data_IF_888998796278
#
_entry.id   IF_888998796278
#
_cell.length_a   1.000
_cell.length_b   1.000
_cell.length_c   1.000
_cell.angle_alpha   90.00
_cell.angle_beta   90.00
_cell.angle_gamma   90.00
#
_symmetry.space_group_name_H-M   'P 1'
#
loop_
_entity.id
_entity.type
_entity.pdbx_description
1 polymer ?
#
# COMPACT_ATOMS: atom_id res chain seq x y z
N UNK A 1 -4.89 -7.18 13.75
CA UNK A 1 -6.14 -7.32 12.52
C UNK A 1 -7.10 -8.39 13.69
N UNK A 2 -8.31 -7.54 13.45
CA UNK A 2 -9.21 -8.51 14.00
C UNK A 2 -9.99 -9.34 13.32
N UNK A 3 -9.38 -9.56 12.36
CA UNK A 3 -9.65 -11.25 11.42
C UNK A 3 -8.59 -11.70 11.37
N UNK A 4 -9.09 -13.39 11.67
CA UNK A 4 -7.46 -14.09 11.80
C UNK A 4 -6.68 -14.46 10.57
N UNK A 5 -5.65 -14.52 10.07
CA UNK A 5 -4.99 -14.46 8.75
C UNK A 5 -4.77 -16.00 8.13
N UNK A 6 -5.60 -15.73 6.67
CA UNK A 6 -5.11 -17.11 5.98
C UNK A 6 -4.10 -17.17 5.21
N UNK A 7 -3.19 -17.38 5.60
CA UNK A 7 -1.65 -16.93 4.57
C UNK A 7 -1.94 -18.31 3.78
N UNK A 8 -2.08 -19.44 3.95
CA UNK A 8 -2.17 -20.34 3.47
C UNK A 8 -3.24 -20.11 2.28
N UNK A 9 -4.21 -19.95 2.54
CA UNK A 9 -4.87 -20.08 1.53
C UNK A 9 -4.78 -18.38 0.62
N UNK A 10 -4.31 -17.87 1.30
CA UNK A 10 -3.59 -16.62 -0.10
C UNK A 10 -2.37 -17.28 -0.61
N UNK A 11 -1.40 -18.38 -0.66
CA UNK A 11 -0.08 -18.25 -1.57
C UNK A 11 -0.94 -19.68 -2.46
N UNK A 12 -2.50 -20.38 -1.90
CA UNK A 12 -2.85 -21.33 -2.61
C UNK A 12 -3.53 -20.97 -3.66
N UNK A 13 -4.44 -19.42 -3.83
CA UNK A 13 -4.96 -18.60 -4.63
C UNK A 13 -4.03 -17.97 -5.46
N UNK A 14 -2.75 -17.56 -4.79
CA UNK A 14 -2.06 -16.74 -5.66
C UNK A 14 -1.22 -17.50 -7.02
N UNK A 15 -1.14 -18.86 -6.16
CA UNK A 15 -0.84 -19.98 -7.09
C UNK A 15 -1.42 -20.32 -8.43
N UNK A 16 -2.32 -20.57 -7.88
CA UNK A 16 -3.85 -20.55 -8.79
C UNK A 16 -4.03 -19.53 -10.18
N UNK A 17 -3.83 -18.55 -9.61
CA UNK A 17 -3.79 -17.01 -10.29
C UNK A 17 -2.65 -17.08 -11.59
N UNK A 18 -1.80 -17.72 -11.01
CA UNK A 18 -0.23 -17.28 -11.64
C UNK A 18 -0.20 -18.28 -12.75
N UNK A 19 -0.97 -19.13 -12.58
CA UNK A 19 -0.97 -20.70 -13.78
C UNK A 19 -2.05 -20.26 -14.83
N UNK A 20 -3.02 -19.57 -13.99
CA UNK A 20 -3.92 -19.47 -15.00
C UNK A 20 -3.49 -18.21 -16.35
N UNK A 21 -2.72 -17.03 -15.52
CA UNK A 21 -2.27 -15.98 -16.25
C UNK A 21 -0.73 -16.63 -17.00
N UNK A 22 0.01 -17.76 -16.71
CA UNK A 22 0.52 -18.56 -17.70
C UNK A 22 0.12 -18.70 -18.79
N UNK A 23 -1.14 -19.83 -18.73
CA UNK A 23 -1.46 -20.43 -19.43
C UNK A 23 -2.08 -19.52 -20.83
N UNK A 24 -2.53 -17.93 -20.20
CA UNK A 24 -3.10 -16.72 -20.90
C UNK A 24 -2.08 -16.05 -21.69
N UNK A 25 -0.69 -16.31 -21.35
CA UNK A 25 0.61 -15.46 -21.66
C UNK A 25 0.58 -13.63 -21.16
N UNK A 26 0.48 -13.92 -20.09
CA UNK A 26 -0.28 -12.45 -19.10
C UNK A 26 1.21 -12.54 -18.33
N UNK A 27 1.46 -11.26 -17.88
CA UNK A 27 2.64 -11.17 -16.89
C UNK A 27 2.32 -11.87 -15.66
N UNK A 28 2.98 -12.43 -14.93
CA UNK A 28 2.72 -12.82 -13.63
C UNK A 28 2.35 -11.81 -12.49
N UNK A 29 1.12 -11.99 -11.93
CA UNK A 29 1.09 -10.81 -10.51
C UNK A 29 1.69 -11.65 -9.27
N UNK A 30 1.79 -10.42 -8.58
CA UNK A 30 2.55 -10.83 -6.86
C UNK A 30 2.14 -9.40 -5.79
N UNK A 31 2.18 -9.69 -4.56
CA UNK A 31 1.52 -8.98 -3.80
C UNK A 31 2.22 -7.46 -4.05
N UNK A 32 1.70 -6.60 -3.95
CA UNK A 32 2.28 -5.38 -4.09
C UNK A 32 2.46 -4.66 -2.54
N UNK A 33 3.74 -4.93 -2.54
CA UNK A 33 3.51 -4.50 -0.81
C UNK A 33 3.93 -3.05 -0.11
N UNK A 34 4.47 -2.35 -1.24
CA UNK A 34 3.82 -0.20 -0.91
C UNK A 34 2.75 0.07 -0.99
N UNK A 35 1.51 -0.84 -1.74
CA UNK A 35 0.19 -0.35 -1.79
C UNK A 35 -0.52 -0.77 -1.25
N UNK A 36 -0.39 -2.41 -0.79
CA UNK A 36 -0.93 -2.63 0.19
C UNK A 36 -0.41 -1.55 1.42
N UNK A 37 0.13 -1.52 2.02
CA UNK A 37 0.38 -0.56 3.71
C UNK A 37 0.12 0.91 3.44
N UNK A 38 0.25 1.05 2.30
CA UNK A 38 -0.54 2.55 2.02
C UNK A 38 -2.31 2.79 2.32
N UNK A 39 -2.94 1.33 1.47
CA UNK A 39 -4.10 1.61 1.20
C UNK A 39 -4.80 1.40 3.29
N UNK A 40 -3.46 0.51 3.66
CA UNK A 40 -4.16 0.18 5.14
C UNK A 40 -4.14 1.14 5.86
N UNK A 41 -2.67 2.06 5.55
CA UNK A 41 -2.87 3.87 6.31
C UNK A 41 -3.96 4.24 6.08
N UNK A 42 -4.57 4.57 5.13
CA UNK A 42 -5.44 5.44 4.51
C UNK A 42 -6.70 5.34 5.74
N UNK A 43 -6.88 3.96 5.77
CA UNK A 43 -7.77 3.04 6.73
C UNK A 43 -7.56 3.35 8.57
N UNK A 44 -6.35 3.84 8.68
CA UNK A 44 -5.96 4.18 9.74
C UNK A 44 -6.86 5.13 10.66
N UNK A 45 -7.48 5.30 11.40
CA UNK A 45 -7.65 6.01 12.41
C UNK A 45 -6.66 6.68 13.43
N UNK A 46 -5.88 7.92 13.33
CA UNK A 46 -5.18 7.99 14.49
C UNK A 46 -5.35 9.03 14.75
N UNK A 47 -5.21 8.57 16.22
CA UNK A 47 -5.27 9.49 17.51
C UNK A 47 -4.08 10.30 18.13
N UNK A 48 -4.23 11.41 18.17
CA UNK A 48 -3.06 12.30 18.94
C UNK A 48 -3.53 12.49 20.60
N UNK A 49 -2.50 11.27 20.87
CA UNK A 49 -2.39 11.55 22.76
C UNK A 49 -1.23 12.21 22.87
N UNK A 50 -1.33 12.93 23.94
CA UNK A 50 -0.64 14.02 24.69
C UNK A 50 0.05 13.10 25.99
N UNK A 51 1.04 12.47 25.48
CA UNK A 51 1.58 11.75 26.84
C UNK A 51 3.05 12.80 27.24
N UNK A 52 3.11 13.38 28.22
CA UNK A 52 4.80 13.60 29.21
C UNK A 52 4.80 14.97 28.27
N UNK A 53 3.98 15.82 27.42
CA UNK A 53 4.05 17.40 26.44
C UNK A 53 4.83 16.70 25.17
N UNK A 54 4.65 15.69 25.29
CA UNK A 54 5.00 15.40 23.37
C UNK A 54 3.88 14.56 23.03
N UNK A 55 3.37 15.09 21.37
CA UNK A 55 2.47 15.27 20.77
C UNK A 55 2.87 12.93 20.31
N UNK A 56 2.24 12.37 21.01
CA UNK A 56 2.19 11.06 20.06
C UNK A 56 1.13 10.66 18.88
N UNK A 57 1.15 10.80 17.80
CA UNK A 57 0.40 9.71 16.55
C UNK A 57 0.43 8.23 17.06
N UNK A 58 -1.14 7.82 17.79
CA UNK A 58 -1.04 6.71 17.71
C UNK A 58 -2.31 5.91 16.76
N UNK A 59 -1.95 4.59 16.16
CA UNK A 59 -2.99 4.44 15.46
C UNK A 59 -3.85 3.86 16.25
N UNK A 60 -5.03 3.62 16.47
CA UNK A 60 -6.35 3.50 17.68
C UNK A 60 -7.03 2.02 17.10
N UNK A 61 -7.24 2.17 15.55
CA UNK A 61 -8.01 1.55 14.40
C UNK A 61 -8.01 1.52 13.18
N UNK A 62 -7.87 0.69 12.62
CA UNK A 62 -7.71 0.15 11.20
C UNK A 62 -9.16 -0.73 10.65
N UNK A 63 -9.67 0.45 9.60
CA UNK A 63 -11.07 0.06 9.26
C UNK A 63 -10.79 -0.97 7.92
N UNK A 64 -11.00 -2.28 8.46
CA UNK A 64 -10.84 -3.68 7.55
C UNK A 64 -11.74 -3.68 6.49
N UNK A 65 -11.45 -2.80 5.23
CA UNK A 65 -12.99 -3.19 4.18
C UNK A 65 -12.31 -3.74 3.32
N UNK A 66 -13.41 -4.62 2.17
CA UNK A 66 -12.71 -5.24 0.87
C UNK A 66 -13.65 -4.85 0.06
N UNK A 67 -14.47 -3.91 0.01
CA UNK A 67 -15.27 -3.37 -1.20
C UNK A 67 -14.41 -2.18 -1.80
N UNK A 68 -13.69 -1.35 -0.74
CA UNK A 68 -12.13 -0.76 -1.70
C UNK A 68 -11.26 -1.17 -2.71
N UNK A 69 -11.13 -2.46 -2.23
CA UNK A 69 -9.96 -3.27 -3.18
C UNK A 69 -10.54 -3.23 -4.47
N UNK A 70 -11.78 -3.79 -3.99
CA UNK A 70 -12.29 -4.55 -5.60
C UNK A 70 -13.10 -3.29 -6.19
N UNK A 71 -13.14 -2.32 -5.67
CA UNK A 71 -13.63 -1.23 -6.34
C UNK A 71 -12.37 -0.25 -7.14
N UNK A 72 -11.35 -0.51 -6.48
CA UNK A 72 -9.74 -0.47 -6.89
C UNK A 72 -9.73 -0.98 -8.20
N UNK A 73 -10.08 -2.49 -8.01
CA UNK A 73 -9.60 -3.43 -9.39
C UNK A 73 -10.46 -3.57 -10.30
N UNK A 74 -11.88 -2.78 -9.64
CA UNK A 74 -12.92 -2.72 -11.20
C UNK A 74 -12.65 -1.20 -12.15
N UNK A 75 -12.03 -0.13 -11.30
CA UNK A 75 -11.28 0.97 -11.52
C UNK A 75 -10.14 0.70 -12.75
N UNK A 76 -9.09 0.06 -12.25
CA UNK A 76 -7.93 -0.77 -12.74
C UNK A 76 -8.60 -1.31 -14.38
N UNK A 77 -9.66 -2.13 -14.13
CA UNK A 77 -10.21 -2.41 -15.65
C UNK A 77 -10.89 -1.51 -16.64
N UNK A 78 -11.59 -0.76 -15.83
CA UNK A 78 -12.49 0.30 -16.27
C UNK A 78 -11.40 1.22 -17.29
N UNK A 79 -10.09 1.47 -16.68
CA UNK A 79 -9.08 2.61 -16.76
C UNK A 79 -8.65 1.75 -18.49
N UNK A 80 -8.37 0.69 -18.57
CA UNK A 80 -8.20 0.31 -19.62
C UNK A 80 -8.77 0.41 -21.42
N UNK A 81 -9.82 0.63 -20.84
CA UNK A 81 -11.19 1.52 -22.02
C UNK A 81 -10.85 2.79 -21.98
N UNK A 82 -10.28 3.73 -20.78
CA UNK A 82 -9.91 5.23 -21.05
C UNK A 82 -8.38 5.57 -21.47
N UNK A 83 -7.41 4.48 -21.48
CA UNK A 83 -6.59 4.40 -22.13
C UNK A 83 -6.22 5.43 -23.50
N UNK A 84 -6.79 5.69 -24.69
CA UNK A 84 -6.78 5.90 -25.74
C UNK A 84 -6.97 7.90 -25.76
N UNK A 85 -7.37 8.40 -24.72
CA UNK A 85 -7.60 9.78 -24.93
C UNK A 85 -7.29 10.38 -23.35
N UNK A 86 -8.03 10.12 -22.19
CA UNK A 86 -7.62 10.87 -20.82
C UNK A 86 -6.64 10.78 -20.36
N UNK A 87 -5.94 9.53 -20.33
CA UNK A 87 -4.98 9.12 -19.21
C UNK A 87 -4.07 9.73 -19.79
N UNK A 88 -3.09 10.25 -21.28
CA UNK A 88 -2.29 10.66 -21.82
C UNK A 88 -2.38 11.98 -21.32
N UNK A 89 -2.86 13.12 -21.25
CA UNK A 89 -3.09 14.18 -20.03
C UNK A 89 -2.28 14.18 -18.90
N UNK A 90 -1.71 13.06 -18.23
CA UNK A 90 -1.32 13.09 -16.96
C UNK A 90 -0.06 13.19 -16.99
N UNK A 91 0.81 14.51 -16.40
CA UNK A 91 2.59 14.89 -16.59
C UNK A 91 2.74 13.50 -16.22
N UNK A 92 3.57 13.09 -16.50
CA UNK A 92 4.77 11.92 -15.99
C UNK A 92 5.76 12.49 -14.90
N UNK A 93 5.79 13.93 -14.70
CA UNK A 93 6.73 14.39 -13.72
C UNK A 93 5.74 14.23 -12.35
N UNK A 94 4.38 14.21 -12.31
CA UNK A 94 3.38 14.44 -11.52
C UNK A 94 3.58 12.74 -11.11
N UNK A 95 3.76 11.78 -11.62
CA UNK A 95 3.83 10.48 -11.12
C UNK A 95 5.15 10.33 -10.44
N UNK A 96 6.01 10.99 -10.98
CA UNK A 96 7.45 10.75 -10.06
C UNK A 96 7.47 11.48 -8.41
N UNK A 97 6.63 12.90 -8.75
CA UNK A 97 6.55 13.29 -7.11
C UNK A 97 5.81 12.58 -6.36
N UNK A 98 4.79 11.69 -7.26
CA UNK A 98 3.88 11.09 -6.16
C UNK A 98 4.63 9.35 -5.43
N UNK A 99 5.63 9.36 -6.70
CA UNK A 99 6.59 8.02 -6.14
C UNK A 99 7.58 8.46 -4.98
N UNK A 100 7.83 9.47 -5.18
CA UNK A 100 8.38 10.50 -4.29
C UNK A 100 8.02 9.94 -2.85
N UNK A 101 6.72 10.45 -2.60
CA UNK A 101 5.97 10.63 -1.62
C UNK A 101 6.00 9.11 -0.73
N UNK A 102 5.62 8.47 -1.89
CA UNK A 102 5.28 6.83 -1.54
C UNK A 102 6.62 6.72 -0.57
N UNK A 103 7.59 6.61 -1.24
CA UNK A 103 9.08 6.42 -0.57
C UNK A 103 9.43 6.71 0.53
N UNK A 104 9.29 8.37 0.54
CA UNK A 104 9.72 8.94 2.25
C UNK A 104 8.50 8.65 2.98
N UNK A 105 7.11 8.07 2.76
CA UNK A 105 6.17 7.64 3.93
C UNK A 105 6.63 6.26 4.02
N UNK A 106 6.81 5.74 3.33
CA UNK A 106 7.35 4.20 3.93
C UNK A 106 7.78 4.36 4.63
N UNK A 107 9.09 5.47 4.98
CA UNK A 107 10.63 5.25 5.51
C UNK A 107 10.15 5.18 7.15
N UNK A 108 8.50 6.19 7.30
CA UNK A 108 7.90 6.77 8.62
C UNK A 108 7.71 5.84 9.55
N UNK A 109 8.07 5.17 10.47
CA UNK A 109 7.75 3.94 11.33
C UNK A 109 8.45 2.92 10.91
N UNK A 110 9.73 2.90 10.12
CA UNK A 110 10.53 1.71 10.08
C UNK A 110 11.47 1.71 10.73
N UNK A 111 11.82 0.83 12.32
CA UNK A 111 12.34 0.74 13.48
C UNK A 111 13.89 0.73 12.47
N UNK A 112 13.64 0.00 11.65
CA UNK A 112 15.53 -0.27 11.27
C UNK A 112 16.05 0.96 10.62
N UNK A 113 15.12 1.76 10.37
CA UNK A 113 15.26 3.68 9.71
C UNK A 113 15.88 4.29 10.86
N UNK A 114 14.87 3.93 12.06
CA UNK A 114 14.93 5.13 13.13
C UNK A 114 15.90 4.70 14.05
N UNK A 115 16.64 3.48 13.98
CA UNK A 115 17.45 2.92 14.44
C UNK A 115 19.33 3.20 13.68
N UNK A 116 18.85 3.43 12.10
CA UNK A 116 19.72 3.64 11.69
C UNK A 116 20.45 4.84 11.93
N UNK A 117 19.50 6.08 11.70
CA UNK A 117 19.16 7.66 12.10
C UNK A 117 19.83 7.99 13.56
N UNK A 118 19.35 7.28 14.56
CA UNK A 118 20.60 6.87 16.18
C UNK A 118 21.41 6.66 15.92
N UNK A 119 22.24 5.74 15.12
CA UNK A 119 23.87 5.80 14.72
C UNK A 119 24.43 7.06 14.77
N UNK A 120 23.72 7.92 13.65
CA UNK A 120 23.83 9.07 12.74
C UNK A 120 23.74 9.98 13.69
N UNK A 121 23.04 10.13 14.99
CA UNK A 121 23.03 11.05 15.68
C UNK A 121 24.27 11.05 16.80
N UNK A 122 25.15 12.25 17.08
CA UNK A 122 25.92 11.69 18.42
C UNK A 122 25.18 11.75 19.69
N UNK A 123 25.94 10.75 20.12
CA UNK A 123 25.36 9.74 21.46
C UNK A 123 25.75 10.75 22.56
#
# INVERSE_FOLDING_TARGET
LLKGTAYHWDLTLSGLINILMSVLGLPWMHAAFPHSTLHVRQLAIVEERVEGGHLYETIVSVKETRVTSLVANILIGVSLFLLPVPLQWIPKPVLYGLFLYIALTSIDGNQMCDRMALLLKEQ
#
